data_IF_124488387293
#
_entry.id   IF_124488387293
#
_cell.length_a   1.000
_cell.length_b   1.000
_cell.length_c   1.000
_cell.angle_alpha   90.00
_cell.angle_beta   90.00
_cell.angle_gamma   90.00
#
_symmetry.space_group_name_H-M   'P 1'
#
loop_
_entity.id
_entity.type
_entity.pdbx_description
1 polymer ?
#
# COMPACT_ATOMS: atom_id res chain seq x y z
N UNK A 1 20.91 -8.38 2.09
CA UNK A 1 20.96 -7.66 1.20
C UNK A 1 19.35 -7.42 0.76
N UNK A 2 18.77 -6.35 0.49
CA UNK A 2 16.89 -5.99 0.09
C UNK A 2 17.27 -5.99 -1.35
N UNK A 3 16.04 -6.30 -1.41
CA UNK A 3 15.65 -6.52 -3.17
C UNK A 3 14.16 -6.25 -3.19
N UNK A 4 13.97 -4.60 -3.22
CA UNK A 4 12.93 -4.02 -4.07
C UNK A 4 12.51 -3.93 -5.66
N UNK A 5 11.47 -4.07 -5.81
CA UNK A 5 11.10 -3.27 -6.91
C UNK A 5 12.06 -1.97 -7.31
N UNK A 6 12.23 -1.41 -6.87
CA UNK A 6 13.08 -0.20 -7.06
C UNK A 6 14.45 -0.50 -7.60
N UNK A 7 14.64 -1.69 -7.01
CA UNK A 7 16.14 -1.92 -7.26
C UNK A 7 16.51 -2.14 -8.47
N UNK A 8 15.74 -3.10 -9.58
CA UNK A 8 15.75 -2.78 -11.31
C UNK A 8 15.89 -1.24 -11.66
N UNK A 9 16.34 -0.54 -11.36
CA UNK A 9 16.74 0.99 -11.55
C UNK A 9 18.41 1.11 -12.04
N UNK A 10 18.66 -0.32 -10.64
CA UNK A 10 20.30 -0.05 -10.52
C UNK A 10 20.90 -1.61 -11.26
N UNK A 11 20.36 -1.71 -12.00
CA UNK A 11 19.99 -3.04 -12.36
C UNK A 11 21.52 -2.92 -13.75
N UNK A 12 22.25 -3.75 -14.02
CA UNK A 12 23.16 -3.60 -15.49
C UNK A 12 22.41 -3.65 -16.19
N UNK A 13 21.35 -4.33 -16.61
CA UNK A 13 20.46 -4.64 -17.39
C UNK A 13 19.36 -3.37 -17.86
N UNK A 14 19.98 -2.81 -19.05
CA UNK A 14 19.51 -0.96 -19.42
C UNK A 14 17.63 -1.23 -19.96
N UNK A 15 16.95 -2.45 -20.12
CA UNK A 15 16.16 -2.27 -20.47
C UNK A 15 14.98 -2.43 -19.11
N UNK A 16 15.98 -3.33 -17.84
CA UNK A 16 15.15 -3.34 -16.94
C UNK A 16 15.47 -1.98 -15.96
N UNK A 17 16.49 -1.14 -16.24
CA UNK A 17 16.77 -0.12 -15.54
C UNK A 17 15.69 1.30 -16.29
N UNK A 18 15.27 1.27 -17.34
CA UNK A 18 14.16 2.27 -17.91
C UNK A 18 13.07 1.96 -17.26
N UNK A 19 12.66 0.80 -17.62
CA UNK A 19 11.21 0.48 -17.01
C UNK A 19 10.76 0.78 -15.32
N UNK A 20 9.33 1.46 -15.66
CA UNK A 20 9.10 1.82 -13.94
C UNK A 20 8.25 0.22 -13.78
N UNK A 21 8.95 -0.57 -12.92
CA UNK A 21 9.12 -1.63 -12.38
C UNK A 21 7.30 -1.78 -11.74
N UNK A 22 6.32 -2.67 -11.99
CA UNK A 22 5.02 -2.88 -11.07
C UNK A 22 5.21 -4.09 -10.64
N UNK A 23 6.53 -4.84 -10.78
CA UNK A 23 6.71 -6.00 -10.04
C UNK A 23 8.09 -6.37 -10.07
N UNK A 24 8.50 -7.33 -9.01
CA UNK A 24 9.97 -7.89 -8.62
C UNK A 24 10.22 -8.92 -9.80
N UNK A 25 11.13 -8.76 -10.88
CA UNK A 25 11.15 -9.72 -12.27
C UNK A 25 12.24 -10.55 -12.35
N UNK A 26 12.07 -11.62 -12.77
CA UNK A 26 13.13 -12.86 -12.40
C UNK A 26 14.91 -12.48 -12.90
N UNK A 27 15.23 -11.57 -13.42
CA UNK A 27 16.05 -10.65 -13.95
C UNK A 27 16.97 -10.01 -12.76
N UNK A 28 16.54 -9.51 -12.25
CA UNK A 28 16.66 -8.65 -10.58
C UNK A 28 17.20 -9.79 -9.82
N UNK A 29 16.07 -10.90 -9.56
CA UNK A 29 16.58 -11.71 -8.38
C UNK A 29 17.89 -12.68 -8.97
N UNK A 30 17.89 -12.71 -10.47
CA UNK A 30 19.03 -13.37 -10.72
C UNK A 30 20.86 -13.04 -10.56
N UNK A 31 20.17 -11.10 -10.85
CA UNK A 31 21.82 -9.97 -10.63
C UNK A 31 22.16 -9.98 -9.20
N UNK A 32 20.65 -9.66 -8.32
CA UNK A 32 20.69 -10.14 -6.88
C UNK A 32 21.17 -11.09 -6.24
N UNK A 33 20.81 -11.84 -6.35
CA UNK A 33 20.59 -13.56 -5.26
C UNK A 33 21.02 -14.73 -5.91
N UNK A 34 19.89 -15.24 -6.63
CA UNK A 34 20.13 -16.96 -7.83
C UNK A 34 21.09 -17.06 -8.77
N UNK A 35 21.97 -15.91 -9.36
CA UNK A 35 22.82 -15.87 -10.60
C UNK A 35 21.59 -16.57 -11.40
N UNK A 36 22.79 -16.27 -12.83
CA UNK A 36 21.63 -17.88 -13.69
C UNK A 36 21.60 -16.25 -15.21
N UNK A 37 21.23 -16.85 -16.00
CA UNK A 37 21.39 -15.90 -17.38
C UNK A 37 19.83 -15.00 -17.54
N UNK A 38 20.26 -13.95 -17.64
CA UNK A 38 19.42 -13.16 -17.78
C UNK A 38 18.57 -12.51 -19.04
N UNK A 39 17.40 -11.90 -19.18
CA UNK A 39 16.81 -11.42 -20.78
C UNK A 39 17.82 -10.66 -21.44
N UNK A 40 18.85 -10.18 -20.91
CA UNK A 40 19.84 -9.34 -21.98
C UNK A 40 21.08 -9.91 -21.87
N UNK A 41 21.25 -11.46 -22.21
CA UNK A 41 21.80 -12.63 -22.49
C UNK A 41 23.05 -12.51 -21.43
N UNK A 42 23.21 -11.89 -20.30
CA UNK A 42 24.12 -11.89 -19.34
C UNK A 42 24.24 -13.05 -18.40
N UNK A 43 25.53 -13.52 -18.21
CA UNK A 43 25.35 -14.58 -17.16
C UNK A 43 25.77 -14.27 -15.93
N UNK A 44 25.08 -14.46 -14.85
CA UNK A 44 25.86 -13.61 -13.12
C UNK A 44 26.08 -14.70 -12.49
N UNK A 45 26.82 -14.50 -11.70
CA UNK A 45 27.27 -15.24 -10.52
C UNK A 45 26.36 -15.21 -9.89
N UNK A 46 25.82 -16.62 -8.77
CA UNK A 46 24.70 -16.56 -7.81
C UNK A 46 25.74 -15.49 -6.16
N UNK A 47 24.85 -14.66 -6.06
CA UNK A 47 25.54 -14.31 -4.74
C UNK A 47 24.92 -15.00 -3.12
N UNK A 48 23.69 -15.51 -3.40
CA UNK A 48 23.84 -16.82 -2.41
C UNK A 48 24.42 -18.09 -1.94
N UNK A 49 24.93 -18.35 -3.08
CA UNK A 49 26.23 -19.21 -3.18
C UNK A 49 27.37 -19.21 -3.14
N UNK A 50 27.74 -17.70 -3.10
CA UNK A 50 28.98 -17.49 -2.61
C UNK A 50 29.20 -17.46 -1.40
N UNK A 51 30.74 -17.63 -0.93
CA UNK A 51 31.19 -17.37 0.60
C UNK A 51 31.09 -15.91 0.94
N UNK A 52 30.09 -16.27 2.03
CA UNK A 52 30.47 -14.18 2.86
C UNK A 52 32.33 -13.90 2.71
N UNK A 53 32.33 -13.08 2.57
CA UNK A 53 34.14 -12.11 2.77
C UNK A 53 34.42 -11.68 3.79
N UNK A 54 32.91 -11.36 4.84
CA UNK A 54 33.74 -11.30 6.02
C UNK A 54 33.38 -12.41 6.94
N UNK A 55 33.13 -13.96 6.63
CA UNK A 55 32.89 -14.98 7.22
C UNK A 55 31.38 -14.94 8.18
N UNK A 56 30.89 -14.12 8.10
CA UNK A 56 29.25 -14.79 8.48
C UNK A 56 28.44 -14.92 7.61
N UNK A 57 26.68 -14.94 8.50
CA UNK A 57 25.66 -15.18 7.47
C UNK A 57 25.61 -14.22 6.38
N UNK A 58 24.96 -14.73 5.67
CA UNK A 58 23.89 -13.68 4.28
C UNK A 58 22.63 -13.63 4.39
N UNK A 59 21.87 -12.53 4.40
CA UNK A 59 20.69 -12.23 4.70
C UNK A 59 20.05 -11.97 3.36
N UNK A 60 19.04 -12.54 2.98
CA UNK A 60 18.36 -11.57 1.50
C UNK A 60 16.93 -11.16 2.01
N UNK A 61 16.52 -10.53 1.61
CA UNK A 61 15.14 -9.65 2.35
C UNK A 61 14.17 -9.61 1.00
N UNK A 62 13.44 -9.96 0.61
CA UNK A 62 12.44 -9.35 -0.55
C UNK A 62 11.67 -9.12 -0.12
N UNK A 63 11.53 -7.91 0.24
CA UNK A 63 10.22 -6.88 -0.02
C UNK A 63 9.07 -6.97 -0.49
N UNK A 64 8.28 -6.49 -0.51
CA UNK A 64 6.81 -6.69 -1.18
C UNK A 64 6.71 -8.27 -1.77
N UNK A 65 6.68 -8.86 -1.44
CA UNK A 65 7.02 -10.69 -2.11
C UNK A 65 6.37 -10.94 -3.28
N UNK A 66 4.92 -10.61 -2.97
CA UNK A 66 3.58 -10.79 -3.52
C UNK A 66 3.89 -10.11 -4.69
N UNK A 67 4.91 -9.47 -5.30
CA UNK A 67 4.83 -8.18 -6.81
C UNK A 67 6.35 -9.56 -7.62
N UNK A 68 6.50 -10.31 -6.64
CA UNK A 68 7.15 -11.44 -7.76
C UNK A 68 6.20 -11.77 -8.78
N UNK A 69 6.73 -11.78 -9.96
CA UNK A 69 5.52 -13.05 -11.44
C UNK A 69 5.79 -14.23 -11.04
N UNK A 70 5.26 -15.44 -11.62
CA UNK A 70 5.25 -16.69 -11.12
C UNK A 70 6.91 -17.05 -11.83
N UNK A 71 7.18 -16.95 -12.83
CA UNK A 71 8.52 -17.00 -13.26
C UNK A 71 9.72 -16.48 -11.55
N UNK A 72 9.71 -15.57 -11.51
CA UNK A 72 10.47 -15.18 -10.18
C UNK A 72 10.33 -16.18 -8.94
N UNK A 73 9.01 -16.26 -8.85
CA UNK A 73 8.55 -17.26 -7.79
C UNK A 73 9.17 -18.60 -7.83
N UNK A 74 9.04 -19.26 -8.75
CA UNK A 74 9.22 -20.38 -9.55
C UNK A 74 11.08 -20.79 -9.39
N UNK A 75 11.88 -19.39 -9.61
CA UNK A 75 13.16 -19.38 -9.82
C UNK A 75 13.79 -19.89 -8.69
N UNK A 76 13.21 -18.68 -7.18
CA UNK A 76 13.55 -18.79 -5.93
C UNK A 76 13.14 -20.64 -5.08
N UNK A 77 12.47 -21.09 -5.61
CA UNK A 77 11.98 -22.84 -5.24
C UNK A 77 13.11 -23.25 -5.26
N UNK A 78 14.47 -23.78 -6.01
CA UNK A 78 15.74 -24.28 -5.48
C UNK A 78 16.10 -23.45 -4.33
N UNK A 79 16.11 -22.41 -4.40
CA UNK A 79 17.55 -21.57 -3.26
C UNK A 79 16.31 -21.74 -2.12
N UNK A 80 15.13 -21.48 -2.20
CA UNK A 80 14.35 -22.10 -0.68
C UNK A 80 14.31 -23.72 -0.40
N UNK A 81 14.89 -24.70 -1.31
CA UNK A 81 14.47 -25.92 -0.87
C UNK A 81 16.11 -26.63 -0.55
N UNK A 82 17.36 -25.78 -1.03
CA UNK A 82 18.43 -26.14 -0.78
C UNK A 82 19.09 -24.86 -0.22
N UNK A 83 19.08 -24.27 1.02
CA UNK A 83 19.65 -23.17 0.55
C UNK A 83 20.97 -23.30 1.55
N UNK A 84 22.37 -22.22 0.91
CA UNK A 84 23.44 -22.39 1.23
C UNK A 84 23.82 -22.33 2.10
N UNK A 85 24.48 -23.18 3.12
CA UNK A 85 25.10 -22.85 4.30
C UNK A 85 25.36 -21.14 4.71
N UNK A 86 24.89 -20.75 6.12
CA UNK A 86 24.09 -19.86 6.75
C UNK A 86 23.99 -18.90 5.81
N UNK A 87 23.13 -19.12 4.47
CA UNK A 87 22.01 -18.37 3.99
C UNK A 87 20.87 -17.76 4.14
N UNK A 88 20.12 -16.93 4.76
CA UNK A 88 18.59 -16.47 4.98
C UNK A 88 18.26 -15.84 4.28
N UNK A 89 17.24 -15.98 3.75
CA UNK A 89 16.33 -15.71 3.14
C UNK A 89 14.51 -15.56 3.81
N UNK A 90 14.52 -13.72 3.68
CA UNK A 90 13.12 -13.45 5.01
C UNK A 90 12.46 -12.64 3.12
N UNK A 91 10.99 -13.47 3.46
CA UNK A 91 9.68 -12.55 1.75
C UNK A 91 9.19 -11.99 2.96
N UNK A 92 9.28 -10.36 3.07
CA UNK A 92 8.17 -9.99 3.35
C UNK A 92 6.71 -9.65 2.30
N UNK A 93 5.69 -10.08 2.92
CA UNK A 93 4.45 -9.53 2.01
C UNK A 93 3.31 -9.40 2.95
N UNK A 94 2.54 -8.71 2.39
CA UNK A 94 1.08 -8.35 3.12
C UNK A 94 -0.14 -9.32 2.38
N UNK A 95 -0.04 -10.31 1.39
CA UNK A 95 -0.81 -10.84 0.26
C UNK A 95 0.19 -12.20 0.48
N UNK A 96 -0.03 -12.85 1.21
CA UNK A 96 0.81 -14.50 1.31
C UNK A 96 -0.37 -14.84 0.58
N UNK A 97 -1.23 -14.95 0.08
CA UNK A 97 -2.29 -15.56 -0.92
C UNK A 97 -2.26 -15.26 -2.20
N UNK A 98 -1.13 -14.36 -2.96
CA UNK A 98 -0.27 -14.48 -3.46
C UNK A 98 0.87 -15.12 -4.28
N UNK A 99 1.37 -15.67 -3.04
CA UNK A 99 2.75 -16.37 -3.17
C UNK A 99 2.20 -17.70 -3.55
N UNK A 100 2.38 -18.50 -4.53
CA UNK A 100 2.52 -19.68 -5.13
C UNK A 100 2.76 -20.53 -3.61
N UNK A 101 2.08 -21.81 -3.21
CA UNK A 101 1.76 -22.90 -2.42
C UNK A 101 3.14 -23.74 -2.15
N UNK A 102 3.71 -23.35 -3.20
CA UNK A 102 5.50 -24.28 -3.19
C UNK A 102 5.73 -23.37 -2.67
N UNK A 103 6.16 -21.89 -2.91
CA UNK A 103 6.69 -20.97 -1.65
C UNK A 103 6.65 -21.14 -0.50
N UNK A 104 4.81 -20.91 0.18
CA UNK A 104 4.56 -21.31 1.10
C UNK A 104 4.97 -22.51 2.21
N UNK A 105 4.60 -23.41 1.23
CA UNK A 105 5.46 -24.85 1.87
C UNK A 105 6.74 -24.79 2.34
N UNK A 106 7.19 -23.75 1.66
CA UNK A 106 8.99 -24.00 1.87
C UNK A 106 9.24 -23.15 3.26
N UNK A 107 8.65 -22.09 3.22
CA UNK A 107 8.83 -20.97 4.47
C UNK A 107 7.83 -21.31 5.33
N UNK A 108 8.85 -20.50 6.70
CA UNK A 108 8.32 -20.59 8.25
C UNK A 108 7.47 -19.09 8.26
N UNK A 109 5.88 -18.79 7.85
CA UNK A 109 5.15 -17.81 8.26
C UNK A 109 5.42 -17.54 9.96
N UNK A 110 5.64 -16.17 9.59
CA UNK A 110 5.27 -15.42 10.65
C UNK A 110 4.94 -13.97 10.78
N UNK A 111 3.30 -14.12 11.46
CA UNK A 111 2.82 -13.43 10.61
C UNK A 111 2.97 -11.78 12.25
N UNK A 112 2.51 -10.69 11.73
CA UNK A 112 2.78 -9.44 12.45
C UNK A 112 1.54 -8.35 12.79
N UNK A 113 1.31 -9.06 13.71
CA UNK A 113 -0.17 -7.53 14.20
C UNK A 113 0.15 -6.52 14.12
N UNK A 114 -1.17 -5.70 14.17
CA UNK A 114 -1.29 -4.57 14.12
C UNK A 114 -0.51 -4.02 15.65
N UNK A 115 0.02 -2.94 16.26
CA UNK A 115 0.46 -2.78 17.43
C UNK A 115 -1.03 -2.28 18.68
N UNK A 116 -0.75 -2.40 19.86
CA UNK A 116 -1.92 -2.37 20.81
C UNK A 116 -1.83 -0.65 21.32
N UNK A 117 -2.49 -0.05 21.65
CA UNK A 117 -2.11 1.18 22.15
C UNK A 117 -1.14 1.16 22.88
N UNK A 118 -0.60 0.59 23.87
CA UNK A 118 0.61 0.69 25.25
C UNK A 118 1.81 0.58 23.77
N UNK A 119 2.08 -0.48 23.01
CA UNK A 119 3.30 -0.94 21.84
C UNK A 119 3.23 0.57 21.07
N UNK A 120 2.07 1.22 20.69
CA UNK A 120 2.07 2.06 19.93
C UNK A 120 2.60 3.37 20.70
N UNK A 121 2.34 3.47 21.68
CA UNK A 121 2.56 5.25 22.93
C UNK A 121 4.45 4.29 22.96
N UNK A 122 4.68 3.27 23.18
CA UNK A 122 6.22 3.11 23.60
C UNK A 122 7.17 3.43 21.84
N UNK A 123 6.22 3.10 20.93
CA UNK A 123 6.69 3.85 19.75
C UNK A 123 6.91 4.76 19.60
N UNK A 124 5.39 5.72 20.25
CA UNK A 124 5.69 6.65 19.76
C UNK A 124 7.08 7.50 20.28
N UNK A 125 7.58 7.41 21.60
CA UNK A 125 8.56 7.80 22.61
C UNK A 125 9.50 7.69 21.60
N UNK A 126 9.91 6.60 21.10
CA UNK A 126 11.06 6.44 20.22
C UNK A 126 11.42 6.63 18.55
N UNK A 127 10.28 7.12 18.07
CA UNK A 127 10.01 7.56 16.74
C UNK A 127 10.18 8.87 16.65
N UNK A 128 10.53 9.66 17.24
CA UNK A 128 11.00 11.39 17.47
C UNK A 128 10.32 12.12 16.60
N UNK A 129 8.58 12.09 16.09
CA UNK A 129 8.12 12.47 15.26
C UNK A 129 7.32 14.02 15.32
N UNK A 130 8.33 14.76 14.24
CA UNK A 130 7.77 16.17 14.55
C UNK A 130 6.88 16.80 14.30
N UNK A 131 5.74 16.33 15.02
CA UNK A 131 4.39 16.91 14.12
C UNK A 131 3.85 17.67 15.40
N UNK A 132 2.66 18.45 15.80
CA UNK A 132 1.93 18.74 16.58
C UNK A 132 0.73 18.17 16.97
N UNK A 133 0.85 17.82 18.62
CA UNK A 133 0.18 17.01 19.60
C UNK A 133 -0.92 16.42 19.10
N UNK A 134 -2.12 17.57 18.75
CA UNK A 134 -3.28 16.90 17.98
C UNK A 134 -3.21 16.53 16.86
N UNK A 135 -2.32 16.62 15.72
CA UNK A 135 -2.44 16.00 14.41
C UNK A 135 -1.36 14.43 14.55
N UNK A 136 -1.03 14.25 15.73
CA UNK A 136 -0.14 13.36 16.12
C UNK A 136 -1.03 11.94 16.82
N UNK A 137 -2.29 12.89 17.79
CA UNK A 137 -3.10 12.06 18.60
C UNK A 137 -4.25 11.80 17.46
N UNK A 138 -4.59 12.14 16.56
CA UNK A 138 -5.58 12.09 15.41
C UNK A 138 -4.51 11.04 14.22
N UNK A 139 -3.31 11.23 13.93
CA UNK A 139 -2.79 10.15 12.83
C UNK A 139 -2.65 8.78 13.71
N UNK A 140 -2.04 8.77 14.92
CA UNK A 140 -2.20 7.05 15.93
C UNK A 140 -3.88 6.82 15.71
N UNK A 141 -4.49 7.48 15.89
CA UNK A 141 -5.94 6.88 15.75
C UNK A 141 -6.36 6.42 14.48
N UNK A 142 -6.19 7.19 13.20
CA UNK A 142 -6.55 7.27 12.27
C UNK A 142 -5.54 5.71 11.59
N UNK A 143 -4.51 5.51 12.42
CA UNK A 143 -3.50 4.36 11.87
C UNK A 143 -4.13 3.27 12.50
N UNK A 144 -5.30 2.61 13.54
CA UNK A 144 -5.50 1.74 13.84
C UNK A 144 -4.34 0.84 14.14
N UNK A 145 -3.33 1.12 14.60
CA UNK A 145 -2.20 0.76 15.60
C UNK A 145 -1.05 0.25 14.50
N UNK A 146 -0.89 0.71 13.31
CA UNK A 146 0.03 0.81 12.37
C UNK A 146 0.72 2.27 12.36
N UNK A 147 2.11 1.88 12.75
CA UNK A 147 3.40 2.83 12.99
C UNK A 147 3.29 3.73 11.21
N UNK A 148 3.55 2.57 10.43
CA UNK A 148 3.42 2.92 9.14
C UNK A 148 2.54 4.04 8.21
N UNK A 149 1.08 3.80 9.06
CA UNK A 149 0.24 4.80 8.34
C UNK A 149 0.56 5.90 9.03
N UNK A 150 0.76 6.18 10.77
CA UNK A 150 0.96 7.11 11.10
C UNK A 150 1.75 8.28 10.89
N UNK A 151 3.34 7.62 10.42
CA UNK A 151 4.26 8.43 9.46
C UNK A 151 3.77 8.83 8.04
N UNK A 152 2.79 8.06 7.35
CA UNK A 152 1.72 8.11 6.00
C UNK A 152 1.30 9.58 6.52
N UNK A 153 0.43 9.10 7.55
CA UNK A 153 -0.44 10.56 7.71
C UNK A 153 0.38 11.98 7.73
N UNK A 154 0.60 11.61 8.68
CA UNK A 154 1.86 13.07 9.24
C UNK A 154 2.28 13.71 7.98
N UNK A 155 3.26 12.58 7.05
CA UNK A 155 3.79 13.56 5.56
C UNK A 155 2.95 14.00 4.44
N UNK A 156 2.00 13.71 4.49
CA UNK A 156 1.20 13.64 3.59
C UNK A 156 -0.15 14.67 4.22
N UNK A 157 -0.15 15.31 5.12
CA UNK A 157 -0.76 16.78 6.16
C UNK A 157 -2.39 15.61 6.49
N UNK A 158 -2.62 14.20 6.29
CA UNK A 158 -4.14 13.92 6.49
C UNK A 158 -4.78 14.43 7.46
N UNK A 159 -4.41 14.69 8.47
CA UNK A 159 -5.46 15.88 9.40
C UNK A 159 -6.20 16.82 8.73
N UNK A 160 -5.31 17.60 8.19
CA UNK A 160 -5.71 19.04 7.61
C UNK A 160 -6.88 18.79 6.15
N UNK A 161 -6.67 17.06 5.38
CA UNK A 161 -7.65 16.85 4.31
C UNK A 161 -9.04 16.37 5.28
N UNK A 162 -8.45 15.82 6.39
CA UNK A 162 -9.91 15.63 7.01
C UNK A 162 -10.77 16.83 8.28
N UNK A 163 -10.38 17.69 8.54
CA UNK A 163 -10.72 18.48 8.65
C UNK A 163 -11.64 19.39 7.87
N UNK A 164 -10.78 19.56 6.50
CA UNK A 164 -11.60 20.44 5.40
C UNK A 164 -12.76 19.11 4.83
N UNK A 165 -12.68 18.18 5.19
CA UNK A 165 -13.81 17.02 4.41
C UNK A 165 -14.91 16.89 5.63
N UNK A 166 -14.51 17.40 7.00
CA UNK A 166 -15.71 17.16 7.67
C UNK A 166 -16.65 17.35 7.96
N UNK A 167 -17.12 18.39 6.67
CA UNK A 167 -18.71 18.65 6.83
C UNK A 167 -19.20 17.83 5.53
N UNK A 168 -18.23 17.36 4.86
CA UNK A 168 -18.60 16.23 4.05
C UNK A 168 -18.85 15.05 4.44
N UNK A 169 -17.89 14.46 5.55
CA UNK A 169 -18.01 13.30 6.11
C UNK A 169 -19.17 12.86 7.10
N UNK A 170 -18.82 14.19 7.86
CA UNK A 170 -19.96 13.80 8.85
C UNK A 170 -21.73 14.39 8.17
N UNK A 171 -21.51 15.32 7.23
CA UNK A 171 -22.88 15.38 6.34
C UNK A 171 -23.48 14.70 5.40
N UNK A 172 -23.17 12.96 5.58
CA UNK A 172 -23.71 12.09 4.89
C UNK A 172 -25.14 12.14 4.64
N UNK A 173 -25.81 12.92 3.34
CA UNK A 173 -26.99 13.00 3.22
C UNK A 173 -27.37 14.42 3.02
N UNK A 174 -26.75 15.47 3.44
CA UNK A 174 -27.00 16.47 3.56
C UNK A 174 -26.65 17.17 1.94
N UNK A 175 -27.74 17.68 1.32
CA UNK A 175 -26.83 18.40 -0.23
C UNK A 175 -26.85 19.35 0.06
N UNK A 176 -25.48 19.90 -0.57
CA UNK A 176 -24.50 21.23 -0.44
C UNK A 176 -23.08 20.65 -0.47
N UNK A 177 -22.07 20.14 -0.23
CA UNK A 177 -20.87 20.44 0.28
C UNK A 177 -20.04 19.81 -1.04
N UNK A 178 -20.27 19.14 -1.93
CA UNK A 178 -20.28 18.48 -3.09
C UNK A 178 -18.88 19.11 -3.86
N UNK A 179 -18.87 20.26 -4.31
CA UNK A 179 -17.84 20.41 -5.26
C UNK A 179 -16.33 20.70 -4.54
N UNK A 180 -16.77 21.44 -3.20
CA UNK A 180 -15.53 21.60 -2.36
C UNK A 180 -14.82 20.33 -1.94
N UNK A 181 -15.28 19.13 -1.69
CA UNK A 181 -14.83 18.21 -1.36
C UNK A 181 -14.01 17.45 -2.46
N UNK A 182 -14.70 17.72 -3.33
CA UNK A 182 -14.02 16.84 -4.40
C UNK A 182 -12.77 17.76 -5.01
N UNK A 183 -12.80 19.02 -5.16
CA UNK A 183 -11.58 19.94 -4.65
C UNK A 183 -10.63 19.42 -3.81
N UNK A 184 -10.55 19.49 -2.52
CA UNK A 184 -9.85 19.09 -1.45
C UNK A 184 -9.29 17.58 -1.64
N UNK A 185 -10.44 16.72 -2.23
CA UNK A 185 -9.17 15.41 -2.35
C UNK A 185 -8.92 15.19 -3.38
N UNK A 186 -9.24 16.04 -4.78
CA UNK A 186 -8.05 16.04 -5.96
C UNK A 186 -6.75 16.67 -5.99
N UNK A 187 -6.85 18.02 -4.94
CA UNK A 187 -5.78 18.39 -4.33
C UNK A 187 -4.71 18.39 -3.36
N UNK A 188 -5.53 16.86 -2.75
CA UNK A 188 -4.51 16.10 -1.86
C UNK A 188 -3.73 14.87 -2.43
N UNK A 189 -4.49 14.23 -3.57
CA UNK A 189 -4.13 13.46 -4.46
C UNK A 189 -2.80 13.82 -5.35
N UNK A 190 -3.28 15.42 -5.73
CA UNK A 190 -1.87 15.90 -6.75
C UNK A 190 -1.07 15.96 -5.84
N UNK A 191 -1.09 16.53 -4.34
CA UNK A 191 -0.03 16.73 -3.40
C UNK A 191 0.72 16.08 -3.13
N UNK A 192 -0.04 14.42 -2.91
CA UNK A 192 0.83 13.36 -2.29
C UNK A 192 1.44 12.66 -3.67
N UNK A 193 1.03 12.40 -4.99
CA UNK A 193 1.38 12.29 -5.66
C UNK A 193 2.94 13.08 -6.25
N UNK A 194 2.83 14.33 -5.86
CA UNK A 194 4.18 15.36 -6.06
C UNK A 194 5.03 14.91 -4.95
N UNK A 195 4.66 14.50 -3.89
CA UNK A 195 5.68 14.16 -2.40
C UNK A 195 6.42 13.05 -3.22
N UNK A 196 5.85 11.79 -3.17
CA UNK A 196 6.12 10.30 -3.40
C UNK A 196 6.88 10.74 -4.75
N UNK A 197 6.68 11.11 -5.64
CA UNK A 197 7.91 11.29 -7.23
C UNK A 197 9.15 12.02 -6.70
N UNK A 198 8.87 12.96 -5.56
CA UNK A 198 10.01 13.54 -4.74
C UNK A 198 11.15 12.79 -4.15
N UNK A 199 10.16 12.06 -3.49
CA UNK A 199 11.07 11.44 -2.61
C UNK A 199 11.79 9.38 -3.41
N UNK A 200 11.10 9.37 -4.57
CA UNK A 200 11.63 8.31 -5.51
C UNK A 200 10.57 8.79 -6.73
N UNK A 201 12.34 9.06 -7.35
CA UNK A 201 11.62 9.39 -9.10
C UNK A 201 11.32 7.95 -9.90
N UNK A 202 11.01 6.81 -9.78
CA UNK A 202 11.43 5.58 -10.25
C UNK A 202 9.61 5.18 -9.81
N UNK A 203 9.10 5.65 -8.77
CA UNK A 203 7.74 5.70 -8.01
C UNK A 203 6.76 5.81 -9.15
N UNK A 204 6.10 4.89 -9.93
CA UNK A 204 4.74 5.25 -10.94
C UNK A 204 3.89 6.04 -10.34
N UNK A 205 3.58 7.48 -11.08
CA UNK A 205 2.65 8.09 -11.04
C UNK A 205 1.32 7.10 -10.45
N UNK A 206 0.66 6.26 -11.30
CA UNK A 206 -0.34 5.73 -11.33
C UNK A 206 -0.64 4.86 -10.17
N UNK A 207 1.04 4.23 -9.59
CA UNK A 207 0.73 3.83 -7.93
C UNK A 207 0.82 4.58 -7.16
N UNK A 208 1.38 5.91 -7.03
CA UNK A 208 1.15 6.83 -6.18
C UNK A 208 0.02 7.39 -6.07
N UNK A 209 -1.10 7.77 -7.15
CA UNK A 209 -2.31 8.24 -7.10
C UNK A 209 -3.34 6.69 -6.41
N UNK A 210 -2.98 5.56 -7.06
CA UNK A 210 -3.60 4.55 -5.97
C UNK A 210 -3.27 4.56 -4.86
N UNK A 211 -2.16 4.82 -4.19
CA UNK A 211 -2.07 4.79 -2.80
C UNK A 211 -2.68 6.52 -2.09
N UNK A 212 -2.84 7.22 -2.53
CA UNK A 212 -3.24 8.48 -2.51
C UNK A 212 -4.80 8.13 -2.29
N UNK A 213 -5.39 7.92 -3.56
CA UNK A 213 -6.95 7.32 -3.31
C UNK A 213 -7.11 6.30 -1.97
N UNK A 214 -6.24 5.29 -1.37
CA UNK A 214 -6.65 4.33 -0.64
C UNK A 214 -6.70 5.07 0.50
N UNK A 215 -5.68 6.31 0.67
CA UNK A 215 -5.88 6.85 1.65
C UNK A 215 -7.07 7.84 2.29
N UNK A 216 -7.85 8.29 0.95
CA UNK A 216 -9.05 8.57 1.29
C UNK A 216 -10.07 8.14 1.28
N UNK A 217 -9.97 6.86 0.80
CA UNK A 217 -10.98 5.23 1.20
C UNK A 217 -10.70 5.32 3.10
N UNK A 218 -9.66 4.81 3.30
CA UNK A 218 -9.08 4.78 4.45
C UNK A 218 -9.79 5.45 5.71
N UNK A 219 -9.79 7.05 5.19
CA UNK A 219 -10.37 8.20 5.78
C UNK A 219 -11.99 8.00 6.11
N UNK A 220 -12.78 7.65 5.06
CA UNK A 220 -14.12 7.49 4.97
C UNK A 220 -14.14 6.35 5.43
N UNK A 221 -13.62 5.66 5.71
CA UNK A 221 -13.59 3.91 6.12
C UNK A 221 -13.85 4.49 7.68
N UNK A 222 -13.11 5.12 8.46
CA UNK A 222 -12.95 5.43 9.33
C UNK A 222 -14.55 6.20 9.96
N UNK A 223 -15.15 6.84 9.13
CA UNK A 223 -16.32 7.42 9.74
C UNK A 223 -17.69 6.22 9.36
N UNK A 224 -17.45 5.14 8.11
CA UNK A 224 -18.74 4.10 8.23
C UNK A 224 -18.13 3.65 9.40
N UNK A 225 -17.37 2.95 10.01
CA UNK A 225 -17.12 2.48 11.27
C UNK A 225 -17.99 2.96 12.25
N UNK A 226 -17.69 4.44 12.57
CA UNK A 226 -18.21 5.18 13.46
C UNK A 226 -19.75 4.88 13.29
N UNK A 227 -20.52 4.69 11.83
CA UNK A 227 -21.73 4.89 11.63
C UNK A 227 -21.93 3.25 12.11
N UNK A 228 -21.93 2.26 11.98
CA UNK A 228 -21.90 1.10 12.37
C UNK A 228 -21.94 0.34 13.88
N UNK A 229 -22.98 1.45 14.77
CA UNK A 229 -22.92 1.40 16.17
C UNK A 229 -24.33 0.73 16.50
N UNK A 230 -24.82 0.90 17.55
CA UNK A 230 -26.22 0.09 18.17
C UNK A 230 -27.60 0.36 17.58
N UNK A 231 -27.03 1.83 16.90
CA UNK A 231 -28.08 2.35 16.31
C UNK A 231 -29.04 1.55 14.72
N UNK A 232 -30.02 1.15 14.35
CA UNK A 232 -30.30 0.74 12.89
C UNK A 232 -30.14 1.62 11.79
N UNK A 233 -30.91 2.45 12.51
CA UNK A 233 -30.96 3.80 10.97
C UNK A 233 -29.32 4.11 10.93
N UNK A 234 -28.64 4.63 11.44
CA UNK A 234 -26.91 4.63 11.62
C UNK A 234 -26.15 3.71 10.89
N UNK A 235 -26.68 2.41 11.15
CA UNK A 235 -25.83 0.96 11.17
C UNK A 235 -26.41 0.78 9.26
N UNK A 236 -27.72 0.74 8.87
CA UNK A 236 -28.13 0.33 7.73
C UNK A 236 -27.34 2.03 6.72
N UNK A 237 -27.36 2.93 7.42
CA UNK A 237 -26.08 3.64 6.55
C UNK A 237 -25.04 3.27 6.20
N UNK A 238 -24.36 3.04 7.32
CA UNK A 238 -22.91 2.79 7.37
C UNK A 238 -22.77 1.20 6.43
N UNK A 239 -24.13 0.72 6.54
CA UNK A 239 -23.73 -0.64 5.29
C UNK A 239 -23.93 -0.03 4.22
N UNK A 240 -25.01 0.78 3.52
CA UNK A 240 -24.82 0.90 2.36
C UNK A 240 -23.31 2.12 1.89
N UNK A 241 -22.97 2.82 2.95
CA UNK A 241 -21.58 3.37 2.50
C UNK A 241 -20.29 3.01 2.71
N UNK A 242 -20.18 1.57 3.28
CA UNK A 242 -19.47 0.47 2.99
C UNK A 242 -19.70 -0.14 1.94
N UNK A 243 -20.31 -0.58 1.28
CA UNK A 243 -21.00 -1.47 0.17
C UNK A 243 -20.24 -0.01 -1.37
N UNK A 244 -20.51 1.16 -0.99
CA UNK A 244 -19.93 2.03 -1.90
C UNK A 244 -18.16 2.51 -1.63
N UNK A 245 -18.11 2.06 -0.82
CA UNK A 245 -16.18 2.43 -0.40
C UNK A 245 -16.44 1.11 -1.15
N UNK A 246 -16.71 -0.07 -0.96
CA UNK A 246 -15.81 -1.33 -1.68
C UNK A 246 -16.17 -1.41 -3.42
N UNK A 247 -17.09 -0.89 -3.68
CA UNK A 247 -17.03 -1.04 -5.38
C UNK A 247 -16.21 0.03 -5.73
N UNK A 248 -16.10 1.47 -5.11
CA UNK A 248 -15.01 2.21 -5.96
C UNK A 248 -13.71 1.73 -5.46
N UNK A 249 -13.58 1.00 -4.49
CA UNK A 249 -12.06 0.20 -3.97
C UNK A 249 -11.35 -0.83 -5.44
N UNK A 250 -12.90 -1.69 -5.94
CA UNK A 250 -12.61 -2.72 -6.79
C UNK A 250 -12.50 -2.00 -8.06
N UNK A 251 -13.17 -0.88 -8.44
CA UNK A 251 -12.91 0.16 -9.80
C UNK A 251 -11.71 0.49 -9.81
N UNK A 252 -10.69 0.83 -8.75
CA UNK A 252 -9.49 1.04 -8.81
C UNK A 252 -7.96 0.07 -9.49
N UNK A 253 -8.57 -1.21 -9.88
CA UNK A 253 -7.68 -1.84 -10.05
C UNK A 253 -8.28 -1.98 -11.55
N UNK A 254 -9.39 -1.17 -12.23
CA UNK A 254 -9.49 -0.65 -13.40
C UNK A 254 -8.65 0.58 -14.15
N UNK A 255 -8.78 0.28 -15.39
CA UNK A 255 -7.84 1.44 -16.13
C UNK A 255 -8.60 3.01 -16.19
N UNK A 256 -9.47 3.32 -14.98
CA UNK A 256 -10.39 4.54 -14.78
C UNK A 256 -9.64 5.52 -14.32
N UNK A 257 -9.49 6.86 -14.52
CA UNK A 257 -8.73 7.51 -13.77
C UNK A 257 -9.25 7.90 -12.71
N UNK A 258 -8.12 7.94 -11.52
CA UNK A 258 -8.66 8.57 -9.89
C UNK A 258 -9.69 9.82 -10.02
N UNK A 259 -9.50 10.60 -10.78
CA UNK A 259 -10.29 12.24 -10.78
C UNK A 259 -11.63 11.57 -10.76
N UNK A 260 -12.09 10.90 -12.04
CA UNK A 260 -13.38 10.36 -12.36
C UNK A 260 -14.00 9.29 -11.37
N UNK A 261 -13.02 8.65 -10.21
CA UNK A 261 -13.67 7.67 -9.27
C UNK A 261 -14.06 8.54 -8.11
N UNK A 262 -12.79 9.69 -7.77
CA UNK A 262 -13.45 11.03 -7.00
C UNK A 262 -14.68 11.31 -7.15
N UNK A 263 -14.59 11.78 -8.29
CA UNK A 263 -16.11 12.59 -8.77
C UNK A 263 -17.53 11.51 -8.30
N UNK A 264 -17.24 10.33 -8.80
CA UNK A 264 -18.56 9.32 -8.57
C UNK A 264 -18.53 8.94 -7.07
N UNK A 265 -17.39 8.74 -6.40
CA UNK A 265 -17.30 8.47 -5.06
C UNK A 265 -18.28 9.48 -3.97
N UNK A 266 -17.63 11.34 -4.11
CA UNK A 266 -18.40 12.31 -3.88
C UNK A 266 -19.65 12.27 -4.04
N UNK A 267 -20.20 12.05 -5.46
CA UNK A 267 -21.65 11.77 -6.14
C UNK A 267 -22.40 11.06 -5.00
N UNK A 268 -22.06 9.73 -5.28
CA UNK A 268 -22.90 8.43 -4.32
C UNK A 268 -22.71 8.84 -2.63
N UNK A 269 -21.89 9.52 -2.59
CA UNK A 269 -21.90 9.39 -0.72
C UNK A 269 -22.64 10.64 -0.26
N UNK A 270 -22.88 11.65 -1.26
CA UNK A 270 -24.06 12.93 -0.74
C UNK A 270 -25.17 12.01 -1.16
N UNK A 271 -25.47 11.16 -2.06
CA UNK A 271 -26.98 10.61 -2.52
C UNK A 271 -27.28 9.81 -1.20
N UNK A 272 -25.87 9.21 -0.73
CA UNK A 272 -26.19 8.29 0.41
C UNK A 272 -27.99 8.08 1.27
N UNK A 273 -27.78 9.07 1.45
CA UNK A 273 -29.49 9.35 2.43
C UNK A 273 -30.77 10.33 1.42
N UNK A 274 -30.26 10.07 0.67
CA UNK A 274 -31.57 11.01 -0.59
C UNK A 274 -32.02 9.58 -0.66
N UNK A 275 -33.33 9.00 -0.07
CA UNK A 275 -34.21 7.95 -0.46
C UNK A 275 -34.69 8.22 -1.45
N UNK A 276 -34.35 8.04 -2.65
CA UNK A 276 -34.87 7.21 -4.18
C UNK A 276 -34.13 6.33 -4.47
N UNK A 277 -34.01 5.23 -4.67
CA UNK A 277 -33.43 4.26 -5.40
C UNK A 277 -33.53 4.18 -7.20
N UNK A 278 -33.42 5.70 -7.72
CA UNK A 278 -34.12 5.36 -9.02
C UNK A 278 -32.75 5.57 -9.89
N UNK A 279 -31.78 5.65 -9.31
CA UNK A 279 -29.89 6.09 -10.39
C UNK A 279 -29.24 5.31 -10.13
N UNK A 280 -29.27 3.99 -10.00
CA UNK A 280 -28.20 2.71 -9.98
C UNK A 280 -28.28 2.26 -11.29
N UNK A 281 -27.55 2.93 -12.31
CA UNK A 281 -27.33 1.62 -13.90
C UNK A 281 -26.81 0.54 -13.55
N UNK A 282 -27.13 -0.61 -14.23
CA UNK A 282 -27.16 -1.95 -14.10
C UNK A 282 -25.97 -2.25 -14.32
#
# INVERSE_FOLDING_TARGET
HVIKKEDASWSKNTSLARRKQTNIPVDLLRERMIGGRTSDDRNHDSPAFKTSVTGGSKVFIIDEAELLDETAQNALLKTLEEPPLGTFVILVTSRDDLLLPTIQSRCQSVGFSLLNKNEMNQWLEVASLDAPRGKLDWSVQFSCGSPGAVCVSIESNLPDLAEALDGFICGVGQSGVFPSATVSMIGFVDSFVKTQLSKNALCSKEAANRQAFSVILQLLGMRVRKLLGDDRERSSLGIRAAAILADIESQIQTNVSVKVLLESLAFRWVHLCGGDAMLMPR
#
